data_IF_909085133647
#
_entry.id   IF_909085133647
#
_cell.length_a   1.000
_cell.length_b   1.000
_cell.length_c   1.000
_cell.angle_alpha   90.00
_cell.angle_beta   90.00
_cell.angle_gamma   90.00
#
_symmetry.space_group_name_H-M   'P 1'
#
loop_
_entity.id
_entity.type
_entity.pdbx_description
1 polymer ?
#
# COMPACT_ATOMS: atom_id res chain seq x y z
N UNK A 1 -20.15 6.35 14.31
CA UNK A 1 -19.79 5.81 15.28
C UNK A 1 -18.78 4.33 14.64
N UNK A 2 -17.61 3.91 15.26
CA UNK A 2 -16.27 3.40 14.62
C UNK A 2 -17.12 1.89 14.32
N UNK A 3 -17.05 1.49 13.09
CA UNK A 3 -17.13 0.35 12.80
C UNK A 3 -15.79 -0.84 12.87
N UNK A 4 -15.89 -1.66 13.92
CA UNK A 4 -14.82 -2.24 14.04
C UNK A 4 -14.49 -3.49 13.13
N UNK A 5 -13.65 -3.63 12.17
CA UNK A 5 -13.58 -5.05 11.48
C UNK A 5 -12.28 -5.85 12.23
N UNK A 6 -13.08 -7.14 12.82
CA UNK A 6 -12.23 -8.41 13.55
C UNK A 6 -11.19 -8.93 12.51
N UNK A 7 -11.70 -9.24 11.39
CA UNK A 7 -11.09 -10.09 10.59
C UNK A 7 -9.76 -9.93 10.32
N UNK A 8 -9.40 -10.94 10.71
CA UNK A 8 -7.38 -11.12 10.46
C UNK A 8 -6.98 -11.76 9.17
N UNK A 9 -7.83 -12.52 8.02
CA UNK A 9 -7.55 -13.00 7.21
C UNK A 9 -7.30 -12.18 6.13
N UNK A 10 -6.50 -12.82 5.09
CA UNK A 10 -5.94 -11.75 4.03
C UNK A 10 -7.05 -11.49 3.12
N UNK A 11 -7.14 -10.64 2.16
CA UNK A 11 -8.14 -10.07 1.21
C UNK A 11 -7.86 -9.70 0.19
N UNK A 12 -8.41 -10.10 -0.93
CA UNK A 12 -8.52 -9.78 -2.06
C UNK A 12 -8.61 -7.71 -2.24
N UNK A 13 -7.63 -7.43 -2.58
CA UNK A 13 -7.74 -5.95 -3.35
C UNK A 13 -7.85 -5.70 -4.59
N UNK A 14 -9.10 -5.32 -5.12
CA UNK A 14 -8.99 -4.63 -6.59
C UNK A 14 -8.48 -3.35 -6.84
N UNK A 15 -7.33 -3.34 -7.70
CA UNK A 15 -6.87 -1.76 -7.82
C UNK A 15 -7.73 -1.41 -9.25
N UNK A 16 -8.03 -2.17 -10.12
CA UNK A 16 -8.32 -1.58 -10.94
C UNK A 16 -7.20 -2.40 -12.67
N UNK A 17 -8.09 -2.32 -13.54
CA UNK A 17 -6.76 -2.68 -14.70
C UNK A 17 -6.79 -4.09 -14.59
N UNK A 18 -7.79 -4.91 -14.40
CA UNK A 18 -7.73 -6.47 -13.94
C UNK A 18 -6.34 -7.25 -13.08
N UNK A 19 -5.88 -5.95 -12.04
CA UNK A 19 -4.87 -6.19 -10.98
C UNK A 19 -5.23 -6.45 -9.78
N UNK A 20 -5.26 -7.46 -8.60
CA UNK A 20 -5.90 -7.93 -7.84
C UNK A 20 -4.17 -7.67 -6.84
N UNK A 21 -4.28 -7.31 -5.42
CA UNK A 21 -3.63 -8.18 -4.64
C UNK A 21 -4.25 -8.48 -2.97
N UNK A 22 -3.69 -9.89 -2.78
CA UNK A 22 -3.77 -10.08 -1.79
C UNK A 22 -3.67 -9.69 -0.43
N UNK A 23 -4.04 -9.15 0.49
CA UNK A 23 -3.71 -8.32 1.16
C UNK A 23 -3.88 -8.38 2.55
N UNK A 24 -2.88 -8.77 3.54
CA UNK A 24 -3.46 -8.44 4.90
C UNK A 24 -4.16 -7.60 5.26
N UNK A 25 -4.92 -7.65 6.36
CA UNK A 25 -5.43 -6.34 7.38
C UNK A 25 -4.67 -5.16 7.48
N UNK A 26 -4.53 -3.89 7.04
CA UNK A 26 -4.50 -3.08 7.67
C UNK A 26 -4.04 -3.06 9.11
N UNK A 27 -2.84 -3.29 9.82
CA UNK A 27 -3.19 -2.94 11.74
C UNK A 27 -1.91 -2.14 12.08
N UNK A 28 -1.89 -1.33 12.93
CA UNK A 28 -1.14 -0.28 13.85
C UNK A 28 0.54 -0.91 13.71
N UNK A 29 0.52 -2.48 14.03
CA UNK A 29 1.66 -3.29 13.84
C UNK A 29 2.41 -3.05 12.80
N UNK A 30 1.74 -2.69 11.21
CA UNK A 30 1.88 -2.81 10.08
C UNK A 30 2.74 -1.69 9.88
N UNK A 31 1.44 -0.78 10.25
CA UNK A 31 2.13 0.86 9.92
C UNK A 31 3.45 1.10 10.87
N UNK A 32 3.55 0.39 12.35
CA UNK A 32 5.03 0.60 12.71
C UNK A 32 6.14 0.34 12.33
N UNK A 33 5.86 -0.97 11.90
CA UNK A 33 6.65 -1.59 10.88
C UNK A 33 7.36 -1.16 9.75
N UNK A 34 6.16 -0.73 9.01
CA UNK A 34 6.63 0.34 7.99
C UNK A 34 7.11 1.09 8.05
N UNK A 35 6.98 2.37 9.12
CA UNK A 35 7.36 3.51 9.31
C UNK A 35 8.68 3.50 10.23
N UNK A 36 9.34 1.97 10.41
CA UNK A 36 10.88 1.96 10.88
C UNK A 36 11.66 1.33 9.95
N UNK A 37 10.78 1.44 8.81
CA UNK A 37 12.12 1.10 7.36
C UNK A 37 12.90 2.73 7.44
N UNK A 38 14.33 2.16 7.39
CA UNK A 38 15.10 3.16 6.91
C UNK A 38 15.06 4.46 5.81
N UNK A 39 14.74 3.74 4.81
CA UNK A 39 14.06 4.40 3.61
C UNK A 39 12.39 6.34 4.37
N UNK A 40 12.26 5.31 4.99
CA UNK A 40 10.82 6.32 5.16
C UNK A 40 11.52 7.22 6.38
N UNK A 41 12.36 6.75 7.47
CA UNK A 41 12.72 7.70 7.87
C UNK A 41 13.67 8.99 7.60
N UNK A 42 14.24 8.25 6.20
CA UNK A 42 15.65 9.01 5.67
C UNK A 42 14.41 9.94 4.87
N UNK A 43 13.79 9.13 3.80
CA UNK A 43 12.26 10.51 3.09
C UNK A 43 11.73 11.59 4.08
N UNK A 44 11.15 11.04 4.98
CA UNK A 44 10.83 12.17 6.28
C UNK A 44 11.53 13.06 6.52
N UNK A 45 12.62 12.69 6.88
CA UNK A 45 14.02 13.78 7.46
C UNK A 45 14.18 14.67 6.55
N UNK A 46 14.21 14.55 4.58
CA UNK A 46 14.46 15.44 3.77
C UNK A 46 13.29 16.01 3.19
N UNK A 47 11.90 15.17 3.24
CA UNK A 47 10.90 16.34 3.71
C UNK A 47 10.63 17.58 4.29
N UNK A 48 10.53 17.86 5.30
CA UNK A 48 11.14 18.63 6.40
C UNK A 48 12.03 19.63 5.58
N UNK A 49 12.66 19.25 4.50
CA UNK A 49 13.76 20.44 4.26
C UNK A 49 13.48 20.51 2.85
N UNK A 50 13.46 19.88 1.97
CA UNK A 50 13.08 19.68 0.59
C UNK A 50 12.13 18.98 -0.96
N UNK A 51 11.99 17.89 0.13
CA UNK A 51 11.54 16.44 -0.55
C UNK A 51 9.67 16.98 -0.40
N UNK A 52 8.86 16.61 -1.92
CA UNK A 52 7.06 16.80 -2.13
C UNK A 52 7.30 15.60 -1.27
N UNK A 53 5.89 15.93 -0.74
CA UNK A 53 4.84 15.05 0.29
C UNK A 53 4.65 14.11 -0.91
N UNK A 54 4.27 13.75 -1.93
CA UNK A 54 4.33 12.78 -3.07
C UNK A 54 5.11 11.84 -2.53
N UNK A 55 6.27 11.83 -2.61
CA UNK A 55 8.05 11.10 -3.03
C UNK A 55 7.32 10.39 -1.61
N UNK A 56 7.44 10.92 -0.19
CA UNK A 56 7.04 10.54 1.20
C UNK A 56 5.83 9.25 0.95
N UNK A 57 5.13 9.73 0.32
CA UNK A 57 3.27 9.14 -0.09
C UNK A 57 4.00 7.70 -0.76
N UNK A 58 4.90 7.63 -1.76
CA UNK A 58 5.29 6.81 -2.30
C UNK A 58 5.92 5.63 -1.68
N UNK A 59 7.37 6.40 -1.27
CA UNK A 59 7.86 5.92 -0.14
C UNK A 59 7.25 4.88 0.68
N UNK A 60 6.40 5.42 1.67
CA UNK A 60 5.04 4.50 2.27
C UNK A 60 5.08 3.62 1.81
N UNK A 61 3.72 3.79 0.86
CA UNK A 61 3.03 2.88 -0.13
C UNK A 61 4.14 1.96 -0.40
N UNK A 62 4.69 1.57 -0.78
CA UNK A 62 6.16 0.62 -1.18
C UNK A 62 6.72 -0.18 -0.06
N UNK A 63 6.47 0.53 1.19
CA UNK A 63 6.89 -0.25 1.91
C UNK A 63 5.57 -1.18 3.10
N UNK A 64 5.16 0.06 3.19
CA UNK A 64 3.58 -1.31 3.61
C UNK A 64 3.50 -2.31 2.55
N UNK A 65 3.29 -2.14 1.37
CA UNK A 65 2.78 -2.85 0.13
C UNK A 65 4.14 -4.67 0.31
N UNK A 66 5.26 -4.14 0.26
CA UNK A 66 5.96 -5.58 0.83
C UNK A 66 5.97 -5.79 2.29
N UNK A 67 5.19 -5.50 3.07
CA UNK A 67 4.75 -6.16 4.56
C UNK A 67 3.64 -6.76 4.34
N UNK A 68 2.58 -6.26 3.58
CA UNK A 68 1.01 -6.92 3.35
C UNK A 68 0.68 -8.23 2.58
N UNK A 69 1.30 -7.56 1.43
CA UNK A 69 1.06 -8.14 -0.23
C UNK A 69 1.49 -9.74 0.11
N UNK A 70 0.74 -10.85 0.03
CA UNK A 70 0.61 -12.41 -0.21
C UNK A 70 0.80 -12.99 -1.30
N UNK A 71 0.11 -12.24 -1.88
CA UNK A 71 -0.06 -12.47 -3.68
C UNK A 71 -0.54 -11.61 -4.37
N UNK A 72 -0.54 -11.76 -5.82
CA UNK A 72 -1.03 -10.95 -6.58
C UNK A 72 -1.67 -11.65 -7.75
N UNK A 73 -2.88 -11.05 -8.45
CA UNK A 73 -3.15 -11.10 -9.79
C UNK A 73 -2.93 -10.02 -11.31
N UNK A 74 -3.42 -11.00 -11.87
CA UNK A 74 -3.36 -9.33 -13.17
C UNK A 74 -1.56 -8.66 -13.83
N UNK A 75 -0.68 -9.27 -13.11
CA UNK A 75 1.05 -9.27 -13.20
C UNK A 75 1.19 -9.85 -14.14
N UNK A 76 1.91 -9.56 -15.15
CA UNK A 76 3.01 -10.42 -15.98
C UNK A 76 3.88 -9.59 -16.76
N UNK A 77 4.81 -10.51 -17.38
CA UNK A 77 5.83 -9.53 -18.51
C UNK A 77 5.04 -9.60 -19.54
N UNK A 78 5.75 -9.22 -20.72
CA UNK A 78 5.44 -8.36 -22.13
C UNK A 78 4.94 -9.42 -22.96
N UNK A 79 5.40 -11.15 -22.35
CA UNK A 79 3.91 -12.19 -23.12
C UNK A 79 3.21 -12.05 -22.28
N UNK A 80 2.69 -11.51 -21.31
CA UNK A 80 1.33 -11.89 -20.35
C UNK A 80 2.04 -13.07 -19.64
N UNK A 81 2.74 -13.28 -19.27
CA UNK A 81 3.25 -14.39 -18.41
C UNK A 81 2.90 -13.83 -17.07
N UNK A 82 2.65 -14.92 -16.37
CA UNK A 82 2.19 -13.92 -14.86
C UNK A 82 3.46 -14.15 -14.14
N UNK A 83 3.94 -12.67 -13.43
CA UNK A 83 5.58 -12.36 -13.04
C UNK A 83 5.23 -13.15 -11.41
N UNK A 84 6.69 -13.89 -11.17
CA UNK A 84 6.88 -14.09 -9.79
C UNK A 84 6.17 -12.91 -8.33
N UNK A 85 5.61 -12.86 -7.50
CA UNK A 85 5.64 -11.93 -6.52
C UNK A 85 7.35 -11.70 -6.00
N UNK A 86 7.60 -10.34 -5.69
CA UNK A 86 8.90 -9.87 -5.14
C UNK A 86 8.94 -8.77 -5.11
N UNK A 87 9.96 -8.09 -4.12
CA UNK A 87 10.06 -7.06 -3.23
C UNK A 87 9.82 -5.82 -4.37
N UNK A 88 10.97 -6.35 -5.42
CA UNK A 88 11.11 -5.80 -6.65
C UNK A 88 9.83 -5.19 -7.50
N UNK A 89 8.98 -6.07 -7.44
CA UNK A 89 8.09 -6.48 -8.67
C UNK A 89 6.74 -5.59 -7.67
N UNK A 90 6.70 -5.25 -6.64
CA UNK A 90 5.89 -4.70 -6.13
C UNK A 90 5.92 -3.44 -5.97
N UNK A 91 7.79 -2.98 -5.35
CA UNK A 91 7.98 -1.96 -6.00
C UNK A 91 7.70 -1.63 -7.39
N UNK A 92 7.77 -1.83 -8.54
CA UNK A 92 7.67 -1.58 -9.97
C UNK A 92 6.32 -1.55 -10.53
N UNK A 93 5.01 -2.27 -9.56
CA UNK A 93 3.97 -2.43 -9.83
C UNK A 93 3.66 -0.44 -9.31
N UNK A 94 3.89 -0.61 -7.94
CA UNK A 94 3.45 0.93 -7.20
C UNK A 94 4.34 2.17 -7.81
N UNK A 95 4.90 2.05 -9.08
CA UNK A 95 5.25 3.24 -9.99
C UNK A 95 4.27 3.25 -10.60
N UNK A 96 3.55 2.66 -11.39
CA UNK A 96 2.46 2.95 -11.96
C UNK A 96 1.31 4.00 -11.55
N UNK A 97 1.03 4.72 -11.57
CA UNK A 97 0.38 6.12 -11.40
C UNK A 97 -1.11 5.62 -10.74
N UNK A 98 -2.12 5.06 -11.64
CA UNK A 98 -3.43 4.81 -11.46
C UNK A 98 -3.33 3.20 -10.43
N UNK A 99 -2.23 2.64 -10.02
CA UNK A 99 -2.26 1.37 -8.98
C UNK A 99 -1.82 2.33 -7.87
N UNK A 100 -0.82 2.86 -7.34
CA UNK A 100 -0.01 3.84 -6.62
C UNK A 100 -1.74 4.32 -5.96
N UNK A 101 -2.52 5.29 -6.96
CA UNK A 101 -3.45 5.62 -6.36
C UNK A 101 -4.44 5.24 -5.77
N UNK A 102 -4.47 3.56 -6.41
CA UNK A 102 -5.79 2.29 -5.86
C UNK A 102 -5.56 2.13 -4.70
N UNK A 103 -4.34 1.81 -4.74
CA UNK A 103 -3.97 1.01 -3.79
C UNK A 103 -3.91 2.31 -2.24
N UNK A 104 -3.18 3.18 -2.20
CA UNK A 104 -3.07 4.59 -1.64
C UNK A 104 -4.48 4.74 -0.90
N UNK A 105 -5.80 4.70 -1.91
CA UNK A 105 -7.22 5.19 -1.31
C UNK A 105 -8.10 4.38 -0.81
N UNK A 106 -7.76 2.78 -1.43
CA UNK A 106 -8.26 1.65 -0.94
C UNK A 106 -7.61 0.85 -0.18
N UNK A 107 -6.59 0.88 0.18
CA UNK A 107 -5.86 0.03 1.27
C UNK A 107 -5.42 1.01 2.38
N UNK A 108 -4.42 2.21 1.86
CA UNK A 108 -3.89 2.92 3.35
C UNK A 108 -5.02 4.00 3.78
N UNK A 109 -5.36 4.97 3.13
CA UNK A 109 -6.66 5.66 3.61
C UNK A 109 -7.93 5.32 3.67
N UNK A 110 -8.36 4.30 3.35
CA UNK A 110 -9.63 3.72 3.55
C UNK A 110 -9.74 3.01 5.34
N UNK A 111 -8.27 2.45 5.36
CA UNK A 111 -8.05 1.94 6.72
C UNK A 111 -7.89 3.21 7.66
N UNK A 112 -7.59 4.40 7.45
CA UNK A 112 -7.67 5.54 8.24
C UNK A 112 -8.76 6.61 8.02
N UNK A 113 -9.57 6.04 7.52
CA UNK A 113 -11.08 6.78 7.72
C UNK A 113 -11.67 6.38 9.14
N UNK A 114 -11.22 6.69 10.06
CA UNK A 114 -11.55 7.00 11.30
C UNK A 114 -12.62 8.50 11.54
N UNK A 115 -12.06 9.06 10.95
CA UNK A 115 -12.54 10.91 11.04
C UNK A 115 -13.41 11.29 10.44
N UNK A 116 -14.23 10.30 8.85
CA UNK A 116 -15.41 10.61 8.26
C UNK A 116 -16.51 10.03 9.28
N UNK A 117 -16.36 9.16 10.24
CA UNK A 117 -17.34 8.77 10.90
C UNK A 117 -17.75 9.78 11.84
N UNK A 118 -17.51 10.54 12.20
CA UNK A 118 -17.91 11.99 12.87
C UNK A 118 -18.69 12.67 12.48
N UNK A 119 -19.26 12.78 11.31
CA UNK A 119 -20.30 13.64 10.49
C UNK A 119 -21.49 13.03 10.32
N UNK A 120 -21.47 11.43 10.89
CA UNK A 120 -22.20 10.44 9.96
C UNK A 120 -23.25 10.38 11.68
#
# INVERSE_FOLDING_TARGET
MLRLNLSTEPRWLDLGHGVRLLVEPLTTAIMLAARSDPTIIAAASDAETSASNDDLARIVAKAVARIVVKDWEGVGDEDGKPLPLTSEGIGALLELWPIFEAFQTKYIAGALILDAEKNA
#
